data_IF_786269501968
#
_entry.id   IF_786269501968
#
_cell.length_a   1.000
_cell.length_b   1.000
_cell.length_c   1.000
_cell.angle_alpha   90.00
_cell.angle_beta   90.00
_cell.angle_gamma   90.00
#
_symmetry.space_group_name_H-M   'P 1'
#
loop_
_entity.id
_entity.type
_entity.pdbx_description
1 polymer ?
#
# COMPACT_ATOMS: atom_id res chain seq x y z
N UNK A 1 -82.53 -29.17 12.95
CA UNK A 1 -81.75 -28.73 13.97
C UNK A 1 -80.34 -29.00 13.07
N UNK A 2 -79.99 -28.21 12.19
CA UNK A 2 -78.65 -27.92 11.20
C UNK A 2 -77.70 -27.69 12.06
N UNK A 3 -76.33 -28.45 12.78
CA UNK A 3 -75.29 -27.59 12.99
C UNK A 3 -74.35 -27.14 11.95
N UNK A 4 -74.32 -25.90 11.37
CA UNK A 4 -73.26 -25.19 11.06
C UNK A 4 -71.91 -25.43 11.70
N UNK A 5 -71.09 -26.77 11.26
CA UNK A 5 -69.80 -26.55 11.33
C UNK A 5 -69.24 -25.17 10.63
N UNK A 6 -68.50 -24.32 11.44
CA UNK A 6 -67.41 -23.59 10.81
C UNK A 6 -66.07 -23.82 10.81
N UNK A 7 -65.58 -24.16 9.72
CA UNK A 7 -64.07 -24.60 9.23
C UNK A 7 -62.91 -23.32 9.10
N UNK A 8 -62.53 -22.93 10.06
CA UNK A 8 -61.26 -22.08 10.00
C UNK A 8 -60.57 -22.22 9.55
N UNK A 9 -60.17 -21.76 8.15
CA UNK A 9 -58.81 -22.47 7.51
C UNK A 9 -57.87 -20.57 7.78
N UNK A 10 -57.33 -21.28 8.58
CA UNK A 10 -55.85 -20.67 9.45
C UNK A 10 -54.60 -20.75 8.20
N UNK A 11 -54.97 -20.00 7.24
CA UNK A 11 -53.75 -19.14 6.40
C UNK A 11 -52.57 -19.07 6.88
N UNK A 12 -51.90 -20.01 7.40
CA UNK A 12 -50.52 -20.08 7.86
C UNK A 12 -49.51 -19.12 6.90
N UNK A 13 -49.53 -17.88 6.68
CA UNK A 13 -48.53 -17.14 5.79
C UNK A 13 -47.21 -17.48 6.94
N UNK A 14 -46.40 -18.81 6.29
CA UNK A 14 -45.10 -19.11 5.94
C UNK A 14 -44.00 -17.66 5.68
N UNK A 15 -43.95 -16.85 5.83
CA UNK A 15 -42.91 -15.78 5.71
C UNK A 15 -41.78 -16.48 5.75
N UNK A 16 -41.59 -17.21 4.20
CA UNK A 16 -40.03 -17.47 3.81
C UNK A 16 -39.11 -16.26 4.10
N UNK A 17 -38.84 -15.73 4.97
CA UNK A 17 -37.51 -15.05 5.33
C UNK A 17 -36.34 -15.62 4.08
N UNK A 18 -36.43 -15.42 2.88
CA UNK A 18 -34.85 -16.02 2.09
C UNK A 18 -34.25 -14.86 2.21
N UNK A 19 -33.26 -15.36 3.17
CA UNK A 19 -32.12 -14.43 2.86
C UNK A 19 -31.29 -14.49 1.71
N UNK A 20 -31.80 -13.27 1.11
CA UNK A 20 -31.24 -12.95 -0.17
C UNK A 20 -29.95 -13.14 -0.17
N UNK A 21 -29.66 -13.96 -1.17
CA UNK A 21 -28.10 -14.43 -1.80
C UNK A 21 -27.85 -13.17 -2.20
N UNK A 22 -26.61 -12.51 -2.03
CA UNK A 22 -25.65 -11.93 -2.31
C UNK A 22 -24.61 -12.40 -3.60
N UNK A 23 -25.15 -11.94 -4.98
CA UNK A 23 -23.58 -11.75 -5.92
C UNK A 23 -22.92 -10.62 -6.62
N UNK A 24 -21.86 -11.72 -7.03
CA UNK A 24 -20.70 -10.50 -7.68
C UNK A 24 -20.57 -11.48 -8.96
N UNK A 25 -20.54 -10.49 -10.02
CA UNK A 25 -20.71 -10.68 -11.27
C UNK A 25 -20.07 -9.62 -12.59
N UNK A 26 -19.66 -10.13 -13.41
CA UNK A 26 -19.05 -9.06 -14.41
C UNK A 26 -18.12 -9.32 -15.31
N UNK A 27 -17.98 -8.70 -16.50
CA UNK A 27 -17.31 -8.66 -17.52
C UNK A 27 -15.41 -7.68 -17.62
N UNK A 28 -14.45 -8.87 -17.64
CA UNK A 28 -13.56 -7.97 -17.71
C UNK A 28 -12.70 -7.83 -19.49
N UNK A 29 -12.81 -6.68 -19.94
CA UNK A 29 -12.36 -6.50 -21.47
C UNK A 29 -10.52 -7.02 -21.09
N UNK A 30 -9.72 -7.65 -21.87
CA UNK A 30 -8.62 -7.58 -22.31
C UNK A 30 -7.90 -8.25 -20.25
N UNK A 31 -8.39 -9.00 -19.79
CA UNK A 31 -7.98 -9.03 -18.21
C UNK A 31 -7.04 -9.64 -18.31
N UNK A 32 -5.56 -9.09 -17.31
CA UNK A 32 -4.10 -9.33 -17.05
C UNK A 32 -3.77 -10.44 -16.42
N UNK A 33 -4.54 -11.23 -15.74
CA UNK A 33 -4.87 -12.60 -14.92
C UNK A 33 -6.25 -13.03 -15.15
N UNK A 34 -6.27 -13.98 -14.97
CA UNK A 34 -7.44 -15.50 -14.97
C UNK A 34 -8.12 -15.35 -13.80
N UNK A 35 -8.28 -14.78 -13.00
CA UNK A 35 -9.08 -14.70 -11.38
C UNK A 35 -9.45 -13.25 -11.19
N UNK A 36 -10.32 -13.19 -10.12
CA UNK A 36 -10.25 -11.83 -9.35
C UNK A 36 -10.52 -12.46 -7.92
N UNK A 37 -10.16 -11.50 -6.69
CA UNK A 37 -10.13 -11.83 -5.85
C UNK A 37 -10.81 -10.82 -5.26
N UNK A 38 -11.81 -11.18 -4.79
CA UNK A 38 -12.68 -10.13 -3.47
C UNK A 38 -11.68 -10.67 -2.02
N UNK A 39 -12.05 -9.82 -1.15
CA UNK A 39 -11.31 -9.50 -0.02
C UNK A 39 -12.58 -8.21 0.81
N UNK A 40 -12.44 -9.18 2.35
CA UNK A 40 -12.73 -8.10 3.46
C UNK A 40 -12.14 -8.51 4.34
N UNK A 41 -11.80 -6.73 4.78
CA UNK A 41 -11.07 -6.84 6.10
C UNK A 41 -9.43 -7.59 5.30
N UNK A 42 -8.62 -7.46 4.38
CA UNK A 42 -7.05 -7.83 4.27
C UNK A 42 -8.01 -9.47 4.08
N UNK A 43 -8.89 -10.27 4.42
CA UNK A 43 -9.15 -11.77 4.34
C UNK A 43 -9.51 -11.90 2.64
N UNK A 44 -9.40 -12.93 2.27
CA UNK A 44 -9.37 -13.94 0.94
C UNK A 44 -10.68 -13.92 1.40
N UNK A 45 -12.00 -13.68 0.65
CA UNK A 45 -13.32 -14.25 1.01
C UNK A 45 -13.83 -15.05 -0.06
N UNK A 46 -13.29 -14.45 -1.60
CA UNK A 46 -13.63 -15.71 -2.96
C UNK A 46 -12.26 -15.54 -4.00
N UNK A 47 -11.85 -16.11 -4.22
CA UNK A 47 -11.44 -16.12 -5.95
C UNK A 47 -12.17 -16.55 -6.94
N UNK A 48 -12.42 -15.80 -7.62
CA UNK A 48 -13.34 -15.96 -8.69
C UNK A 48 -12.69 -16.82 -10.16
N UNK A 49 -12.55 -17.27 -10.47
CA UNK A 49 -12.09 -17.33 -12.11
C UNK A 49 -12.39 -16.41 -13.02
N UNK A 50 -12.13 -16.40 -14.37
CA UNK A 50 -12.47 -15.97 -15.10
C UNK A 50 -12.83 -16.66 -16.13
N UNK A 51 -13.57 -16.63 -17.14
CA UNK A 51 -13.69 -17.51 -18.66
C UNK A 51 -13.55 -16.81 -19.23
N UNK A 52 -12.77 -17.67 -20.51
CA UNK A 52 -12.35 -17.28 -21.92
C UNK A 52 -12.69 -15.95 -22.21
N UNK A 53 -14.25 -15.51 -22.39
CA UNK A 53 -15.06 -14.62 -22.64
C UNK A 53 -15.27 -13.26 -21.96
N UNK A 54 -14.00 -13.41 -21.37
CA UNK A 54 -14.10 -12.51 -19.96
C UNK A 54 -14.76 -12.15 -18.65
N UNK A 55 -15.76 -13.21 -18.58
CA UNK A 55 -17.28 -12.83 -17.90
C UNK A 55 -17.12 -13.85 -16.74
N UNK A 56 -17.28 -13.58 -15.20
CA UNK A 56 -17.43 -14.00 -14.25
C UNK A 56 -18.45 -14.04 -13.29
N UNK A 57 -18.93 -15.37 -12.59
CA UNK A 57 -20.45 -15.08 -11.82
C UNK A 57 -19.72 -15.87 -10.38
N UNK A 58 -20.25 -15.33 -9.63
CA UNK A 58 -20.24 -16.09 -8.26
C UNK A 58 -21.93 -15.71 -6.76
N UNK A 59 -21.93 -16.68 -6.41
CA UNK A 59 -22.70 -16.15 -5.22
C UNK A 59 -21.53 -15.91 -4.08
N UNK A 60 -22.13 -14.33 -2.96
CA UNK A 60 -20.49 -14.58 -2.20
C UNK A 60 -21.62 -14.96 -0.56
N UNK A 61 -20.84 -15.16 0.11
CA UNK A 61 -21.71 -15.12 1.55
C UNK A 61 -21.25 -13.35 2.65
N UNK A 62 -22.13 -13.02 2.44
CA UNK A 62 -21.87 -11.90 3.01
C UNK A 62 -22.16 -11.85 4.86
N UNK A 63 -21.54 -11.52 5.68
CA UNK A 63 -21.58 -11.90 6.83
C UNK A 63 -21.83 -10.02 7.36
N UNK A 64 -21.33 -9.40 6.90
CA UNK A 64 -21.88 -8.01 7.26
C UNK A 64 -21.31 -6.61 6.31
N UNK A 65 -22.44 -5.99 6.23
CA UNK A 65 -22.37 -5.11 5.23
C UNK A 65 -21.20 -3.87 5.60
N UNK A 66 -20.98 -3.70 3.93
CA UNK A 66 -19.57 -2.60 4.63
C UNK A 66 -18.16 -2.10 3.21
N UNK A 67 -17.18 -2.18 3.66
CA UNK A 67 -16.23 -2.03 2.54
C UNK A 67 -15.86 -3.10 2.26
N UNK A 68 -15.42 -3.58 1.39
CA UNK A 68 -14.74 -4.82 0.44
C UNK A 68 -14.02 -4.09 -0.54
N UNK A 69 -12.97 -5.01 -0.98
CA UNK A 69 -12.19 -4.72 -2.31
C UNK A 69 -12.12 -5.97 -3.19
N UNK A 70 -12.38 -5.71 -4.63
CA UNK A 70 -11.74 -6.52 -5.40
C UNK A 70 -10.28 -6.33 -5.68
N UNK A 71 -9.51 -7.04 -5.83
CA UNK A 71 -8.17 -7.50 -6.69
C UNK A 71 -8.39 -8.04 -8.18
N UNK A 72 -8.21 -7.68 -9.35
CA UNK A 72 -7.95 -8.21 -10.60
C UNK A 72 -6.08 -7.17 -10.96
N UNK A 73 -5.18 -8.25 -10.63
CA UNK A 73 -3.46 -8.15 -10.79
C UNK A 73 -3.40 -7.16 -11.85
N UNK A 74 -2.54 -5.95 -11.79
CA UNK A 74 -1.63 -5.10 -10.47
C UNK A 74 -2.59 -4.29 -9.98
N UNK A 75 -4.37 -3.96 -10.26
CA UNK A 75 -4.83 -3.11 -9.60
C UNK A 75 -6.44 -3.66 -9.03
N UNK A 76 -6.56 -2.83 -8.04
CA UNK A 76 -7.50 -2.95 -7.35
C UNK A 76 -8.78 -1.70 -7.21
N UNK A 77 -9.81 -2.12 -6.28
CA UNK A 77 -10.91 -0.96 -6.45
C UNK A 77 -11.77 -1.24 -4.65
N UNK A 78 -12.19 -0.23 -4.18
CA UNK A 78 -13.02 -0.30 -3.21
C UNK A 78 -14.33 -0.80 -3.45
N UNK A 79 -15.51 -1.76 -2.95
CA UNK A 79 -16.50 -1.68 -3.21
C UNK A 79 -17.78 -1.74 -1.86
N UNK A 80 -18.78 -1.26 -1.99
CA UNK A 80 -19.39 -1.00 -0.71
C UNK A 80 -20.44 -2.15 -1.18
N UNK A 81 -20.50 -3.42 -0.34
CA UNK A 81 -21.34 -4.63 -0.53
C UNK A 81 -22.24 -4.74 0.86
N UNK A 82 -23.68 -4.97 0.64
CA UNK A 82 -24.50 -5.24 1.49
C UNK A 82 -25.08 -6.13 1.11
N UNK A 83 -25.63 -7.25 2.27
CA UNK A 83 -26.44 -8.37 2.25
C UNK A 83 -27.50 -8.28 1.16
N UNK A 84 -27.77 -8.82 0.13
CA UNK A 84 -28.84 -8.86 -0.60
C UNK A 84 -28.17 -8.21 -2.29
N UNK A 85 -27.31 -7.36 -1.68
CA UNK A 85 -26.88 -6.90 -3.32
C UNK A 85 -26.75 -8.12 -4.36
N UNK A 86 -26.56 -7.46 -5.57
CA UNK A 86 -26.46 -7.80 -7.40
C UNK A 86 -25.92 -7.47 -7.34
N UNK A 87 -24.64 -7.43 -7.46
CA UNK A 87 -23.64 -6.66 -8.73
C UNK A 87 -22.86 -7.18 -9.47
N UNK A 88 -23.11 -6.66 -10.72
CA UNK A 88 -22.38 -6.72 -12.09
C UNK A 88 -21.50 -5.22 -12.65
N UNK A 89 -20.10 -5.81 -12.68
CA UNK A 89 -19.20 -4.93 -12.89
C UNK A 89 -18.92 -4.54 -14.70
N UNK A 90 -18.38 -3.86 -15.11
CA UNK A 90 -17.86 -3.84 -16.49
C UNK A 90 -16.51 -3.23 -16.13
N UNK A 91 -15.20 -3.63 -16.73
CA UNK A 91 -14.16 -3.63 -16.86
C UNK A 91 -13.11 -3.31 -18.02
N UNK A 92 -12.61 -2.69 -18.37
CA UNK A 92 -11.43 -2.21 -18.89
C UNK A 92 -9.78 -2.80 -18.26
N UNK A 93 -8.80 -3.53 -18.23
CA UNK A 93 -8.01 -3.77 -18.07
C UNK A 93 -6.76 -2.60 -18.25
N UNK A 94 -6.84 -2.24 -19.35
CA UNK A 94 -6.16 -1.00 -19.78
C UNK A 94 -6.52 0.48 -19.54
N UNK A 95 -7.48 0.37 -18.95
CA UNK A 95 -8.46 1.57 -18.57
C UNK A 95 -9.20 1.48 -16.77
N UNK A 96 -8.28 0.98 -16.08
CA UNK A 96 -8.95 0.38 -15.03
C UNK A 96 -10.30 1.28 -13.95
N UNK A 97 -9.63 2.07 -13.86
CA UNK A 97 -10.82 3.22 -12.87
C UNK A 97 -11.95 4.00 -14.07
N UNK A 98 -11.48 4.44 -14.79
CA UNK A 98 -12.30 5.33 -15.58
C UNK A 98 -12.59 4.22 -16.11
N UNK A 99 -12.86 3.23 -16.91
CA UNK A 99 -13.96 2.34 -17.26
C UNK A 99 -14.44 1.45 -16.34
N UNK A 100 -14.52 1.62 -15.06
CA UNK A 100 -15.26 0.61 -14.35
C UNK A 100 -16.61 1.09 -13.95
N UNK A 101 -17.59 0.49 -14.26
CA UNK A 101 -19.15 1.03 -14.06
C UNK A 101 -19.91 -0.43 -13.41
N UNK A 102 -20.69 -0.22 -12.64
CA UNK A 102 -21.37 -1.20 -12.03
C UNK A 102 -22.86 -1.19 -12.57
N UNK A 103 -23.68 -2.52 -12.39
CA UNK A 103 -24.90 -2.10 -12.48
C UNK A 103 -25.13 -3.47 -11.76
N UNK A 104 -27.08 -3.73 -11.48
CA UNK A 104 -28.00 -4.29 -10.61
C UNK A 104 -27.99 -3.86 -9.03
N UNK A 105 -28.12 -4.94 -8.30
CA UNK A 105 -28.87 -3.83 -7.13
C UNK A 105 -27.59 -3.68 -5.92
N UNK A 106 -27.68 -2.11 -6.01
CA UNK A 106 -26.53 -1.84 -5.13
C UNK A 106 -25.07 -1.17 -5.97
N UNK A 107 -25.40 -1.22 -7.04
CA UNK A 107 -24.49 -0.17 -7.78
C UNK A 107 -24.70 1.31 -7.99
N UNK A 108 -25.69 1.96 -7.66
CA UNK A 108 -25.85 3.09 -7.67
C UNK A 108 -24.33 3.67 -6.14
N UNK A 109 -24.68 2.80 -5.43
CA UNK A 109 -23.65 3.49 -4.48
C UNK A 109 -22.52 3.21 -4.69
N UNK A 110 -21.87 2.15 -5.84
CA UNK A 110 -20.79 1.81 -5.72
C UNK A 110 -19.91 2.64 -6.91
N UNK A 111 -20.95 3.05 -8.08
CA UNK A 111 -20.73 3.63 -9.25
C UNK A 111 -20.62 5.83 -8.45
N UNK A 112 -21.22 5.75 -7.56
CA UNK A 112 -20.88 6.93 -6.84
C UNK A 112 -20.04 7.10 -6.13
N UNK A 113 -19.39 6.08 -5.56
CA UNK A 113 -18.04 5.79 -4.85
C UNK A 113 -16.76 6.23 -5.96
N UNK A 114 -16.73 5.53 -7.14
CA UNK A 114 -15.68 6.01 -7.79
C UNK A 114 -15.86 7.00 -8.26
N UNK A 115 -17.07 7.84 -9.15
CA UNK A 115 -17.22 9.20 -9.03
C UNK A 115 -16.50 9.94 -8.17
N UNK A 116 -16.54 9.67 -6.89
CA UNK A 116 -15.97 10.48 -5.43
C UNK A 116 -14.14 10.21 -5.89
N UNK A 117 -13.40 9.08 -5.97
CA UNK A 117 -12.49 8.94 -6.42
C UNK A 117 -11.77 9.70 -7.64
N UNK A 118 -12.31 9.44 -8.53
CA UNK A 118 -12.45 9.95 -10.18
C UNK A 118 -11.41 11.59 -9.67
N UNK A 119 -13.43 12.24 -9.35
CA UNK A 119 -13.12 13.58 -8.70
C UNK A 119 -11.77 14.01 -8.03
N UNK A 120 -11.75 13.63 -7.23
CA UNK A 120 -10.30 13.65 -6.37
C UNK A 120 -9.26 13.44 -7.00
N UNK A 121 -8.67 12.63 -7.98
CA UNK A 121 -7.86 12.35 -8.64
C UNK A 121 -7.70 13.61 -9.54
N UNK A 122 -8.53 13.93 -10.33
CA UNK A 122 -8.54 15.76 -10.91
C UNK A 122 -8.25 16.45 -10.30
N UNK A 123 -8.96 16.90 -8.93
CA UNK A 123 -8.26 17.94 -8.39
C UNK A 123 -7.29 17.86 -7.17
N UNK A 124 -6.75 16.95 -7.61
CA UNK A 124 -5.00 16.55 -6.58
C UNK A 124 -3.99 17.69 -6.66
N UNK A 125 -3.78 17.48 -8.20
CA UNK A 125 -2.78 18.46 -8.75
C UNK A 125 -2.85 20.13 -8.64
N UNK A 126 -4.49 20.50 -8.75
CA UNK A 126 -5.47 21.99 -8.49
C UNK A 126 -5.08 22.23 -7.28
N UNK A 127 -5.59 21.30 -5.90
CA UNK A 127 -5.25 21.62 -4.74
C UNK A 127 -3.40 21.53 -4.11
N UNK A 128 -2.52 20.39 -4.78
CA UNK A 128 -1.41 21.02 -4.43
C UNK A 128 -0.52 22.32 -5.03
N UNK A 129 -1.00 22.73 -5.84
CA UNK A 129 -0.63 24.21 -6.46
C UNK A 129 -1.13 25.11 -5.83
N UNK A 130 -1.68 25.31 -5.30
CA UNK A 130 -2.46 26.25 -4.15
C UNK A 130 -2.13 25.89 -2.63
N UNK A 131 -0.84 25.13 -2.62
CA UNK A 131 -0.27 25.25 -0.82
C UNK A 131 0.42 26.61 -0.73
N UNK A 132 0.82 27.26 -1.42
CA UNK A 132 1.76 28.70 -1.11
C UNK A 132 0.53 29.52 -1.00
N UNK A 133 -1.08 29.84 -0.98
CA UNK A 133 -1.55 30.62 -0.89
C UNK A 133 -1.46 31.20 0.76
N UNK A 134 -2.30 31.89 1.24
CA UNK A 134 -2.67 32.28 2.63
C UNK A 134 -3.62 30.73 3.38
N UNK A 135 -3.08 30.74 4.81
CA UNK A 135 -4.34 30.19 5.34
C UNK A 135 -5.32 29.91 5.29
N UNK A 136 -6.11 31.41 5.14
CA UNK A 136 -7.61 31.85 4.74
C UNK A 136 -8.11 31.30 3.55
N UNK A 137 -7.15 31.46 2.22
CA UNK A 137 -7.51 31.37 1.10
C UNK A 137 -7.63 29.77 1.07
N UNK A 138 -6.64 29.03 1.75
CA UNK A 138 -6.81 28.00 1.73
C UNK A 138 -8.09 27.07 2.00
N UNK A 139 -8.75 27.84 3.17
CA UNK A 139 -9.42 27.13 4.13
C UNK A 139 -11.01 27.08 3.05
N UNK A 140 -10.77 28.61 2.81
CA UNK A 140 -12.01 28.49 1.79
C UNK A 140 -12.03 27.91 0.16
N UNK A 141 -10.96 27.51 0.27
CA UNK A 141 -10.18 26.65 -1.17
C UNK A 141 -11.01 25.40 -0.74
N UNK A 142 -10.64 24.94 0.27
CA UNK A 142 -10.57 23.28 1.05
C UNK A 142 -12.55 23.09 1.52
N UNK A 143 -12.94 24.56 2.53
CA UNK A 143 -14.39 24.14 2.29
C UNK A 143 -15.30 24.34 1.63
N UNK A 144 -15.14 25.20 0.47
CA UNK A 144 -16.10 25.19 -0.96
C UNK A 144 -15.88 24.18 -1.33
N UNK A 145 -14.73 23.31 -1.63
CA UNK A 145 -14.69 21.70 -2.37
C UNK A 145 -15.68 20.57 -1.55
N UNK A 146 -15.09 20.81 -0.07
CA UNK A 146 -16.35 19.80 0.98
C UNK A 146 -17.45 20.40 0.88
N UNK A 147 -18.07 21.46 1.12
CA UNK A 147 -19.08 21.75 1.01
C UNK A 147 -20.27 21.29 -0.30
N UNK A 148 -19.24 21.53 -1.74
CA UNK A 148 -20.04 20.92 -3.11
C UNK A 148 -20.29 19.58 -2.72
N UNK A 149 -19.55 19.06 -2.74
CA UNK A 149 -19.53 17.25 -2.52
C UNK A 149 -20.25 16.78 -1.90
N UNK A 150 -20.21 17.01 -0.31
CA UNK A 150 -21.67 16.63 0.87
C UNK A 150 -22.81 17.09 0.10
N UNK A 151 -23.14 17.93 -0.11
CA UNK A 151 -24.16 18.85 -0.95
C UNK A 151 -24.64 17.29 -1.73
N UNK A 152 -24.03 17.24 -3.00
CA UNK A 152 -23.82 16.55 -3.94
C UNK A 152 -24.64 15.16 -3.41
N UNK A 153 -23.52 14.51 -2.26
CA UNK A 153 -23.50 13.07 -1.35
C UNK A 153 -25.40 13.39 -0.81
N UNK A 154 -25.42 14.32 -0.12
CA UNK A 154 -27.13 14.62 0.79
C UNK A 154 -27.91 14.09 -0.34
N UNK A 155 -27.80 14.95 -1.63
CA UNK A 155 -29.22 15.01 -2.89
C UNK A 155 -29.36 13.32 -3.00
N UNK A 156 -27.61 12.67 -3.43
CA UNK A 156 -27.93 11.42 -3.77
C UNK A 156 -28.16 10.57 -2.92
N UNK A 157 -28.21 10.80 -1.01
CA UNK A 157 -28.27 9.84 -0.44
C UNK A 157 -29.98 10.29 -0.08
N UNK A 158 -30.23 11.27 0.21
CA UNK A 158 -32.12 11.68 0.47
C UNK A 158 -33.09 10.56 -1.08
N UNK A 159 -32.33 10.17 -2.30
CA UNK A 159 -32.83 9.76 -3.16
C UNK A 159 -33.08 8.40 -2.99
N UNK A 160 -31.83 7.31 -2.68
CA UNK A 160 -31.24 6.04 -2.03
C UNK A 160 -31.57 5.63 -0.86
N UNK A 161 -31.40 6.06 -0.07
CA UNK A 161 -31.93 5.78 1.35
C UNK A 161 -30.78 4.89 1.73
N UNK A 162 -29.40 5.14 1.56
CA UNK A 162 -28.43 3.92 1.80
C UNK A 162 -28.44 3.63 3.66
N UNK A 163 -28.13 2.96 3.65
CA UNK A 163 -28.09 2.14 5.13
C UNK A 163 -26.56 3.10 6.03
N UNK A 164 -26.83 3.04 7.16
CA UNK A 164 -25.54 4.03 8.18
C UNK A 164 -24.47 3.74 7.66
N UNK A 165 -23.94 2.48 7.40
CA UNK A 165 -22.25 1.77 7.18
C UNK A 165 -22.23 2.47 5.64
N UNK A 166 -23.26 2.24 4.44
CA UNK A 166 -22.80 2.92 3.46
C UNK A 166 -22.95 4.39 3.11
N UNK A 167 -23.35 4.80 4.28
CA UNK A 167 -23.52 6.35 4.10
C UNK A 167 -22.70 6.79 4.63
N UNK A 168 -21.81 6.55 5.95
CA UNK A 168 -20.15 6.60 6.34
C UNK A 168 -19.22 6.29 5.48
N UNK A 169 -19.19 5.26 5.01
CA UNK A 169 -18.05 5.14 4.05
C UNK A 169 -17.98 5.97 2.73
N UNK A 170 -19.02 6.25 1.95
CA UNK A 170 -19.26 7.59 1.22
C UNK A 170 -18.80 8.53 1.66
N UNK A 171 -19.45 9.03 3.04
CA UNK A 171 -19.37 10.92 3.36
C UNK A 171 -17.64 10.74 4.06
N UNK A 172 -16.92 9.60 4.27
CA UNK A 172 -15.78 9.53 4.97
C UNK A 172 -14.64 9.28 3.44
N UNK A 173 -15.42 8.69 2.13
CA UNK A 173 -14.53 8.70 0.98
C UNK A 173 -14.40 10.03 0.16
N UNK A 174 -15.71 11.22 0.56
CA UNK A 174 -15.60 12.52 0.29
C UNK A 174 -14.50 13.31 0.74
N UNK A 175 -14.40 12.70 2.54
CA UNK A 175 -14.39 13.77 3.55
C UNK A 175 -12.36 13.68 3.76
N UNK A 176 -12.03 12.65 3.60
CA UNK A 176 -10.66 11.90 4.48
C UNK A 176 -9.61 12.46 2.59
N UNK A 177 -9.74 12.75 1.50
CA UNK A 177 -8.77 13.04 0.91
C UNK A 177 -8.31 14.54 1.26
N UNK A 178 -9.52 15.37 1.18
CA UNK A 178 -9.74 17.27 1.72
C UNK A 178 -8.98 16.92 2.74
N UNK A 179 -9.14 16.45 4.24
CA UNK A 179 -8.74 16.64 5.11
C UNK A 179 -7.19 16.39 4.95
N UNK A 180 -6.62 15.59 4.48
CA UNK A 180 -5.58 14.88 3.73
C UNK A 180 -4.28 15.88 3.58
N UNK A 181 -4.99 16.81 2.41
CA UNK A 181 -4.72 18.25 1.63
C UNK A 181 -4.78 19.00 2.91
N UNK A 182 -5.24 19.40 3.81
CA UNK A 182 -5.16 20.32 4.68
C UNK A 182 -3.88 19.48 5.32
N UNK A 183 -3.80 18.86 5.98
CA UNK A 183 -2.29 18.33 6.81
C UNK A 183 -1.28 18.61 5.84
N UNK A 184 -1.44 17.74 4.73
CA UNK A 184 -0.10 18.40 3.86
C UNK A 184 -0.07 19.86 3.67
N UNK A 185 -0.98 20.57 3.62
CA UNK A 185 -0.58 22.37 3.53
C UNK A 185 -0.43 22.65 5.22
N UNK A 186 -0.68 22.71 6.56
CA UNK A 186 -0.36 22.47 7.42
C UNK A 186 1.43 21.78 7.38
N UNK A 187 1.36 21.07 7.58
CA UNK A 187 3.44 20.75 7.33
C UNK A 187 4.33 21.62 6.33
N UNK A 188 3.80 21.77 4.67
CA UNK A 188 4.31 22.56 4.37
C UNK A 188 4.76 24.14 4.74
N UNK A 189 3.36 24.38 5.37
CA UNK A 189 3.47 25.92 5.84
C UNK A 189 3.62 26.21 7.56
N UNK A 190 4.68 25.11 7.99
CA UNK A 190 5.58 25.02 9.33
C UNK A 190 5.61 26.08 10.33
N UNK A 191 6.15 27.17 9.62
CA UNK A 191 6.41 28.73 9.98
C UNK A 191 4.64 29.49 10.40
N UNK A 192 3.71 29.04 9.91
CA UNK A 192 2.63 29.60 9.99
C UNK A 192 1.36 28.78 11.13
N UNK A 193 2.17 27.68 11.21
CA UNK A 193 1.25 26.41 11.78
C UNK A 193 0.16 26.53 12.88
N UNK A 194 0.84 26.94 13.68
CA UNK A 194 -0.30 27.47 15.09
C UNK A 194 -1.36 28.29 14.52
N UNK A 195 -1.40 29.63 13.68
CA UNK A 195 -1.79 30.11 12.93
C UNK A 195 -3.12 29.64 11.89
N UNK A 196 -2.79 28.37 11.31
CA UNK A 196 -3.05 28.11 10.46
C UNK A 196 -4.22 27.30 11.11
N UNK A 197 -3.57 26.26 11.92
CA UNK A 197 -4.19 25.11 12.88
C UNK A 197 -5.59 25.34 13.14
N UNK A 198 -5.62 26.56 13.62
CA UNK A 198 -6.93 27.27 14.94
C UNK A 198 -7.94 27.45 13.32
N UNK A 199 -7.88 27.60 11.98
CA UNK A 199 -8.97 27.43 10.77
C UNK A 199 -9.23 26.19 10.54
N UNK A 200 -8.46 25.06 10.66
CA UNK A 200 -8.67 23.62 10.45
C UNK A 200 -9.65 22.93 11.76
N UNK A 201 -9.31 23.54 13.17
CA UNK A 201 -9.67 22.79 14.20
C UNK A 201 -10.94 21.88 14.46
N UNK A 202 -11.93 22.74 13.35
CA UNK A 202 -13.49 22.16 13.20
C UNK A 202 -13.44 20.80 12.48
N UNK A 203 -12.48 20.43 11.68
CA UNK A 203 -12.17 19.21 10.67
C UNK A 203 -11.40 18.58 11.69
N UNK A 204 -10.62 18.64 12.19
CA UNK A 204 -9.78 17.66 12.59
C UNK A 204 -10.71 17.10 14.02
N UNK A 205 -11.49 17.68 14.80
CA UNK A 205 -12.54 17.14 16.10
C UNK A 205 -13.78 16.54 15.54
N UNK A 206 -13.62 16.47 14.21
CA UNK A 206 -15.20 15.80 13.70
C UNK A 206 -15.03 14.81 12.92
N UNK A 207 -13.54 14.44 13.38
CA UNK A 207 -13.20 12.69 12.87
C UNK A 207 -13.27 11.84 13.96
N UNK A 208 -13.37 10.80 14.07
CA UNK A 208 -13.27 9.87 14.69
C UNK A 208 -12.10 9.04 14.59
N UNK A 209 -10.77 9.10 15.18
CA UNK A 209 -9.79 8.34 14.67
C UNK A 209 -9.87 6.65 15.43
N UNK A 210 -11.18 6.45 15.74
CA UNK A 210 -11.29 4.63 16.12
C UNK A 210 -12.11 4.40 15.63
N UNK A 211 -12.81 4.33 14.50
CA UNK A 211 -13.42 4.34 13.65
C UNK A 211 -13.37 2.65 13.09
N UNK A 212 -14.30 1.21 13.52
CA UNK A 212 -14.18 0.26 13.21
C UNK A 212 -14.65 -0.01 11.32
N UNK A 213 -15.13 0.89 11.17
CA UNK A 213 -15.81 0.80 9.49
C UNK A 213 -14.66 1.03 8.77
N UNK A 214 -13.77 1.72 9.23
CA UNK A 214 -12.43 2.25 7.91
C UNK A 214 -11.67 1.84 8.19
N UNK A 215 -10.90 0.78 9.16
CA UNK A 215 -10.20 0.25 9.62
C UNK A 215 -9.53 -0.36 7.97
N UNK A 216 -10.07 -0.56 7.50
CA UNK A 216 -8.94 -1.35 6.19
C UNK A 216 -9.49 -0.48 4.94
N UNK A 217 -9.66 0.93 5.40
CA UNK A 217 -9.81 1.83 4.22
C UNK A 217 -8.37 3.21 4.47
N UNK A 218 -7.75 2.64 3.25
CA UNK A 218 -6.30 3.43 3.53
C UNK A 218 -6.74 4.99 3.23
N UNK A 219 -7.35 5.64 2.52
CA UNK A 219 -7.71 7.01 3.03
C UNK A 219 -7.83 8.05 4.56
N UNK A 220 -8.33 6.74 4.96
CA UNK A 220 -8.65 6.78 6.40
C UNK A 220 -7.10 6.96 7.06
N UNK A 221 -6.69 5.77 7.08
CA UNK A 221 -5.01 5.20 7.72
C UNK A 221 -4.16 6.62 7.04
N UNK A 222 -4.03 6.87 5.75
CA UNK A 222 -3.56 7.98 5.11
C UNK A 222 -3.46 9.26 5.79
N UNK A 223 -4.76 9.64 6.26
CA UNK A 223 -4.93 10.94 6.90
C UNK A 223 -4.54 10.91 8.83
N UNK A 224 -4.63 9.76 9.16
CA UNK A 224 -4.11 9.79 10.71
C UNK A 224 -2.59 9.90 10.68
N UNK A 225 -1.93 9.40 9.58
CA UNK A 225 -0.42 9.54 9.47
C UNK A 225 0.08 10.63 9.40
N UNK A 226 -0.79 11.50 8.41
CA UNK A 226 -0.27 12.77 7.77
C UNK A 226 -0.51 13.56 9.41
N UNK A 227 -1.41 13.39 9.98
CA UNK A 227 -2.33 14.32 11.29
C UNK A 227 -0.61 13.63 11.77
N UNK A 228 -0.63 13.03 12.62
CA UNK A 228 0.57 12.30 13.32
C UNK A 228 2.41 12.90 12.99
N UNK A 229 2.60 13.55 11.94
CA UNK A 229 3.57 14.19 11.09
C UNK A 229 3.48 15.33 12.21
N UNK A 230 2.26 15.62 11.71
CA UNK A 230 2.18 17.36 12.16
C UNK A 230 1.92 17.75 13.66
N UNK A 231 1.38 16.45 14.74
CA UNK A 231 1.17 16.80 15.94
C UNK A 231 2.56 16.35 16.57
N UNK A 232 3.24 15.60 15.93
CA UNK A 232 4.88 15.43 16.16
C UNK A 232 5.83 16.37 15.77
N UNK A 233 6.08 17.26 14.99
CA UNK A 233 6.63 18.40 15.07
C UNK A 233 6.33 19.25 15.94
N UNK A 234 7.81 19.86 16.55
CA UNK A 234 7.94 21.27 17.70
C UNK A 234 8.53 21.83 16.61
N UNK A 235 8.58 23.28 16.86
CA UNK A 235 9.10 23.99 16.45
C UNK A 235 10.60 24.32 16.83
N UNK A 236 10.39 23.70 17.90
CA UNK A 236 12.26 23.89 18.69
C UNK A 236 12.84 22.70 18.01
N UNK A 237 12.39 21.59 17.93
CA UNK A 237 13.09 20.47 17.35
C UNK A 237 14.08 20.27 16.26
N UNK A 238 13.73 21.43 15.06
CA UNK A 238 14.27 20.86 14.42
C UNK A 238 12.85 20.60 12.73
N UNK A 239 13.30 20.41 11.90
CA UNK A 239 12.28 19.89 10.45
C UNK A 239 12.89 18.15 10.21
N UNK A 240 14.01 17.94 10.98
CA UNK A 240 14.23 16.30 10.74
C UNK A 240 13.48 15.39 11.15
N UNK A 241 12.84 14.37 10.11
CA UNK A 241 12.79 13.36 10.85
C UNK A 241 13.52 12.26 11.08
N UNK A 242 14.27 12.91 12.33
CA UNK A 242 15.14 12.22 13.48
C UNK A 242 14.31 11.27 14.52
N UNK A 243 15.09 10.35 14.77
CA UNK A 243 14.54 9.38 16.39
C UNK A 243 13.40 10.53 17.23
N UNK A 244 13.61 11.54 17.24
CA UNK A 244 12.68 12.33 18.89
C UNK A 244 11.40 12.20 18.10
N UNK A 245 11.60 12.61 16.71
CA UNK A 245 9.96 12.86 15.80
C UNK A 245 9.47 11.66 15.55
N UNK A 246 10.20 10.47 15.36
CA UNK A 246 9.34 9.49 15.21
C UNK A 246 9.00 8.50 16.29
N UNK A 247 9.54 9.18 17.55
CA UNK A 247 9.11 8.64 19.08
C UNK A 247 7.82 9.90 19.36
N UNK A 248 7.65 10.68 19.09
CA UNK A 248 6.97 11.67 19.24
C UNK A 248 5.15 11.13 18.40
N UNK A 249 5.88 10.48 17.10
CA UNK A 249 4.54 10.27 16.38
C UNK A 249 3.71 8.74 16.96
N UNK A 250 4.64 7.65 18.05
CA UNK A 250 4.36 6.89 18.53
C UNK A 250 4.04 6.80 19.65
N UNK A 251 3.66 8.19 20.68
CA UNK A 251 3.61 8.60 21.62
C UNK A 251 1.83 9.46 21.08
N UNK A 252 1.66 10.14 20.29
CA UNK A 252 0.42 10.58 19.41
C UNK A 252 -0.30 9.25 18.82
N UNK A 253 0.51 8.33 18.47
CA UNK A 253 -0.82 7.07 17.80
C UNK A 253 -0.83 6.46 19.13
N UNK A 254 -0.31 6.29 20.15
CA UNK A 254 -0.70 5.75 21.50
C UNK A 254 -1.80 6.22 22.10
N UNK A 255 -1.86 7.18 22.61
CA UNK A 255 -2.32 8.37 23.31
C UNK A 255 -3.65 8.57 22.82
N UNK A 256 -3.99 8.91 21.03
CA UNK A 256 -5.26 8.95 20.16
C UNK A 256 -5.88 7.77 19.91
N UNK A 257 -5.12 6.74 19.41
CA UNK A 257 -5.77 5.73 19.24
C UNK A 257 -5.96 4.38 20.24
N UNK A 258 -7.09 3.96 20.96
CA UNK A 258 -7.71 3.05 21.02
C UNK A 258 -7.77 1.54 20.76
N UNK A 259 -8.30 1.97 19.38
CA UNK A 259 -8.93 0.69 18.28
C UNK A 259 -7.77 -0.18 18.22
N UNK A 260 -7.39 -1.48 18.95
CA UNK A 260 -5.67 -1.92 18.73
C UNK A 260 -5.68 -2.47 17.12
N UNK A 261 -6.63 -2.46 16.45
CA UNK A 261 -5.91 -3.12 15.00
C UNK A 261 -5.67 -1.85 14.50
N UNK A 262 -6.33 -0.58 14.30
CA UNK A 262 -5.92 0.67 13.92
C UNK A 262 -4.36 0.85 14.69
N UNK A 263 -4.46 0.71 16.08
CA UNK A 263 -3.24 0.87 16.47
C UNK A 263 -1.56 0.58 15.67
N UNK A 264 -2.30 -0.68 16.10
CA UNK A 264 -0.62 -2.19 15.18
C UNK A 264 -0.57 -1.36 13.73
N UNK A 265 -1.55 -1.16 12.96
CA UNK A 265 -1.54 -1.04 11.45
C UNK A 265 -0.87 0.47 11.24
N UNK A 266 -1.38 1.63 12.58
CA UNK A 266 -0.29 2.58 12.52
C UNK A 266 1.26 2.63 13.07
N UNK A 267 1.44 1.77 13.88
CA UNK A 267 2.82 1.80 14.62
C UNK A 267 3.64 0.69 13.80
N UNK A 268 3.13 -0.14 13.30
CA UNK A 268 3.72 -0.86 11.85
C UNK A 268 3.77 -0.15 10.67
N UNK A 269 3.30 0.70 10.40
CA UNK A 269 3.72 1.92 9.32
C UNK A 269 4.40 2.88 9.61
N UNK A 270 4.65 3.32 10.79
CA UNK A 270 5.84 4.34 11.43
C UNK A 270 7.18 3.16 11.66
N UNK A 271 7.24 1.84 12.07
CA UNK A 271 8.11 1.49 12.30
C UNK A 271 8.67 1.12 11.05
N UNK A 272 7.95 0.72 9.86
CA UNK A 272 8.84 0.00 8.71
C UNK A 272 9.35 1.78 7.83
N UNK A 273 8.71 2.55 7.89
CA UNK A 273 9.55 3.89 7.27
C UNK A 273 10.53 4.26 7.97
N UNK A 274 10.75 4.59 9.50
CA UNK A 274 11.94 4.77 10.53
C UNK A 274 12.81 3.73 9.89
N UNK A 275 12.66 2.56 9.93
CA UNK A 275 13.88 1.65 10.35
C UNK A 275 14.76 1.39 8.64
N UNK A 276 13.65 1.59 7.92
CA UNK A 276 14.06 2.00 6.30
C UNK A 276 14.77 2.91 6.16
N UNK A 277 14.61 3.62 6.99
CA UNK A 277 15.50 5.38 6.46
C UNK A 277 16.26 5.54 7.41
N UNK A 278 16.83 4.91 9.08
CA UNK A 278 17.61 5.22 9.55
C UNK A 278 19.01 4.52 9.73
N UNK A 279 20.38 4.94 9.30
CA UNK A 279 21.40 4.40 9.29
C UNK A 279 22.07 4.30 11.10
N UNK A 280 21.84 4.52 11.44
CA UNK A 280 22.45 4.59 12.96
C UNK A 280 21.75 3.67 13.77
N UNK A 281 22.51 2.33 14.35
CA UNK A 281 21.89 1.03 14.93
C UNK A 281 21.28 1.66 16.47
N UNK A 282 22.52 2.47 17.00
CA UNK A 282 21.97 3.10 18.26
C UNK A 282 20.49 3.77 18.28
N UNK A 283 20.12 4.60 17.46
CA UNK A 283 18.87 5.24 16.81
C UNK A 283 17.90 4.17 17.00
N UNK A 284 17.78 3.14 16.04
CA UNK A 284 17.12 1.86 15.96
C UNK A 284 16.73 1.18 16.80
N UNK A 285 17.52 0.92 17.79
CA UNK A 285 17.75 -0.31 19.14
C UNK A 285 16.81 0.69 20.32
N UNK A 286 16.80 2.52 20.23
CA UNK A 286 16.10 3.32 21.32
C UNK A 286 14.62 2.87 20.70
N UNK A 287 14.69 3.50 19.08
CA UNK A 287 12.86 3.36 18.50
C UNK A 287 12.29 1.78 18.89
N UNK A 288 13.51 0.81 18.51
CA UNK A 288 12.57 -0.86 18.97
C UNK A 288 12.37 -0.30 20.49
N UNK A 289 12.84 -0.41 21.40
CA UNK A 289 12.60 -0.25 22.97
C UNK A 289 11.39 0.52 23.19
N UNK A 290 11.17 1.43 22.66
CA UNK A 290 9.70 2.37 23.07
C UNK A 290 9.05 1.50 21.92
N UNK A 291 8.93 1.15 20.52
CA UNK A 291 8.00 0.73 19.91
C UNK A 291 7.06 -0.40 20.75
N UNK A 292 8.01 -1.24 21.26
CA UNK A 292 7.54 -2.78 22.24
C UNK A 292 6.84 -2.29 23.12
N UNK A 293 6.91 -1.24 23.91
CA UNK A 293 6.49 -0.69 24.90
C UNK A 293 4.81 -0.38 24.63
N UNK A 294 4.70 0.31 23.28
CA UNK A 294 3.13 0.82 22.91
C UNK A 294 1.93 0.20 21.93
N UNK A 295 3.16 -1.83 21.40
CA UNK A 295 2.44 -2.30 20.63
C UNK A 295 2.06 -3.38 21.05
N UNK A 296 0.24 -3.45 20.74
CA UNK A 296 -0.58 -4.46 21.19
C UNK A 296 0.40 -6.27 20.72
N UNK A 297 0.38 -6.34 19.29
CA UNK A 297 0.16 -7.19 18.36
C UNK A 297 1.26 -7.99 18.48
N UNK A 298 1.60 -9.27 19.41
CA UNK A 298 2.97 -10.01 19.14
C UNK A 298 3.61 -10.28 17.77
N UNK A 299 2.28 -10.41 16.93
CA UNK A 299 3.13 -11.00 15.80
C UNK A 299 3.17 -9.73 14.64
N UNK A 300 3.46 -8.47 15.24
CA UNK A 300 3.67 -7.29 14.32
C UNK A 300 5.37 -7.23 15.13
N UNK A 301 5.19 -7.25 16.19
CA UNK A 301 6.16 -7.15 17.01
C UNK A 301 7.30 -8.03 16.33
N UNK A 302 7.39 -9.42 15.98
CA UNK A 302 8.07 -10.56 15.52
C UNK A 302 8.52 -9.87 13.86
N UNK A 303 7.54 -9.60 13.15
CA UNK A 303 7.70 -9.10 11.88
C UNK A 303 8.61 -7.80 12.03
N UNK A 304 8.77 -6.52 12.87
CA UNK A 304 9.71 -5.65 12.93
C UNK A 304 10.95 -5.97 13.65
N UNK A 305 10.81 -7.46 14.49
CA UNK A 305 12.07 -7.46 14.72
C UNK A 305 13.14 -8.19 13.98
N UNK A 306 12.15 -9.34 13.18
CA UNK A 306 12.72 -9.71 12.09
C UNK A 306 13.16 -8.32 11.10
N UNK A 307 12.93 -7.49 10.80
CA UNK A 307 13.07 -6.05 9.78
C UNK A 307 14.50 -5.69 10.36
N UNK A 308 14.64 -5.05 11.65
CA UNK A 308 15.86 -5.06 12.69
C UNK A 308 17.02 -6.08 12.38
N UNK A 309 16.56 -7.22 12.91
CA UNK A 309 17.40 -8.51 12.14
C UNK A 309 18.16 -7.96 11.05
N UNK A 310 17.53 -8.38 9.82
CA UNK A 310 18.10 -7.87 8.92
C UNK A 310 18.75 -6.89 8.47
N UNK A 311 18.24 -6.10 8.97
CA UNK A 311 18.99 -4.22 9.18
C UNK A 311 20.03 -4.10 9.07
N UNK A 312 20.04 -5.35 10.79
CA UNK A 312 21.76 -4.84 11.48
C UNK A 312 22.51 -5.85 11.55
N UNK A 313 22.23 -6.99 10.10
CA UNK A 313 22.84 -7.98 9.66
C UNK A 313 23.33 -7.33 8.60
N UNK A 314 22.77 -6.29 7.50
CA UNK A 314 23.20 -5.48 6.50
C UNK A 314 24.50 -4.26 6.70
N UNK A 315 24.65 -3.82 7.83
CA UNK A 315 25.90 -3.24 8.21
C UNK A 315 27.56 -3.49 8.07
N UNK A 316 27.84 -2.55 7.77
CA UNK A 316 29.43 -2.55 7.31
C UNK A 316 29.80 -2.92 8.15
N UNK A 317 31.74 -4.18 7.52
CA UNK A 317 31.90 -5.29 8.39
C UNK A 317 31.23 -6.61 8.83
N UNK A 318 29.89 -6.49 8.50
CA UNK A 318 29.33 -7.47 8.51
C UNK A 318 29.32 -8.77 7.57
N UNK A 319 29.05 -10.12 7.31
CA UNK A 319 29.26 -11.06 5.84
C UNK A 319 27.77 -10.55 5.96
N UNK A 320 28.20 -10.88 4.13
CA UNK A 320 26.74 -10.77 3.30
C UNK A 320 25.76 -11.50 4.23
N UNK A 321 24.21 -11.48 4.00
CA UNK A 321 23.26 -12.62 4.26
C UNK A 321 23.55 -13.99 3.52
N UNK A 322 23.51 -15.07 4.42
CA UNK A 322 23.47 -16.20 3.13
C UNK A 322 22.02 -16.32 2.80
N UNK A 323 21.94 -16.64 0.80
CA UNK A 323 20.75 -16.73 -0.48
C UNK A 323 21.49 -17.32 -1.11
N UNK A 324 20.55 -18.09 -1.74
CA UNK A 324 20.75 -19.13 -2.64
C UNK A 324 20.25 -18.61 -3.89
N UNK A 325 21.34 -18.43 -4.85
CA UNK A 325 21.07 -17.61 -6.38
C UNK A 325 21.23 -18.91 -7.53
N UNK A 326 20.55 -18.80 -8.70
CA UNK A 326 20.45 -19.87 -9.85
C UNK A 326 21.19 -19.10 -10.68
N UNK A 327 22.07 -20.35 -11.20
CA UNK A 327 22.95 -20.20 -12.57
C UNK A 327 22.52 -19.96 -13.76
N UNK A 328 22.60 -19.48 -14.99
CA UNK A 328 22.26 -19.97 -15.96
C UNK A 328 21.90 -21.40 -16.13
N UNK A 329 23.21 -22.31 -16.08
CA UNK A 329 22.83 -23.38 -16.38
C UNK A 329 21.50 -24.22 -15.15
N UNK A 330 20.83 -23.70 -14.93
CA UNK A 330 20.15 -23.93 -13.91
C UNK A 330 20.71 -24.22 -12.57
N UNK A 331 21.96 -24.17 -12.18
CA UNK A 331 22.94 -24.72 -10.60
C UNK A 331 22.62 -23.39 -9.91
N UNK A 332 22.41 -24.26 -8.16
CA UNK A 332 22.36 -23.26 -6.95
C UNK A 332 23.41 -23.23 -6.62
N UNK A 333 23.81 -21.69 -6.25
CA UNK A 333 25.25 -21.00 -5.71
C UNK A 333 24.56 -20.54 -4.66
N UNK A 334 25.24 -20.79 -4.14
CA UNK A 334 25.10 -19.45 -2.22
C UNK A 334 26.49 -18.35 -2.69
N UNK A 335 25.27 -17.36 -2.33
CA UNK A 335 26.23 -15.73 -2.43
C UNK A 335 27.79 -15.43 -1.37
N UNK A 336 27.62 -16.68 -0.96
CA UNK A 336 28.96 -16.43 0.05
C UNK A 336 29.87 -17.74 -0.32
N UNK A 337 29.62 -17.96 -1.12
CA UNK A 337 30.45 -18.81 -2.44
C UNK A 337 31.18 -17.96 -3.17
N UNK A 338 30.85 -17.16 -3.43
CA UNK A 338 30.94 -16.00 -4.30
C UNK A 338 32.67 -15.46 -3.97
N UNK A 339 33.70 -16.10 -4.15
CA UNK A 339 35.36 -15.64 -3.62
C UNK A 339 36.09 -14.56 -4.16
N UNK A 340 35.42 -14.07 -5.26
CA UNK A 340 36.00 -12.59 -5.40
C UNK A 340 36.63 -11.40 -4.75
N UNK A 341 37.23 -11.22 -4.76
CA UNK A 341 37.65 -9.80 -3.19
C UNK A 341 36.64 -8.87 -3.58
N UNK A 342 35.90 -7.71 -4.11
CA UNK A 342 35.25 -7.06 -4.39
C UNK A 342 34.50 -7.69 -5.96
N UNK A 343 32.67 -7.59 -5.25
CA UNK A 343 31.38 -7.62 -5.27
C UNK A 343 30.79 -6.64 -5.67
N UNK A 344 30.03 -6.41 -6.34
CA UNK A 344 28.69 -5.43 -6.37
C UNK A 344 27.20 -5.95 -6.66
N UNK A 345 26.30 -6.29 -5.68
CA UNK A 345 24.66 -7.39 -5.96
C UNK A 345 24.19 -5.89 -6.36
N UNK A 346 23.22 -6.33 -7.77
CA UNK A 346 22.35 -5.04 -8.47
C UNK A 346 21.37 -6.31 -8.34
N UNK A 347 20.13 -5.56 -8.46
CA UNK A 347 18.62 -6.98 -7.94
C UNK A 347 17.61 -5.33 -9.66
N UNK A 348 17.15 -6.48 -10.65
CA UNK A 348 16.42 -6.19 -10.95
C UNK A 348 15.59 -7.06 -11.83
N UNK A 349 14.31 -6.54 -12.36
CA UNK A 349 13.05 -7.59 -13.01
C UNK A 349 12.96 -7.11 -14.38
N UNK A 350 12.75 -7.84 -15.07
CA UNK A 350 12.05 -7.74 -16.66
C UNK A 350 10.65 -7.32 -16.85
N UNK A 351 9.68 -6.73 -15.74
CA UNK A 351 8.17 -6.86 -15.34
C UNK A 351 8.75 -4.83 -15.28
N UNK A 352 10.21 -4.20 -15.21
CA UNK A 352 10.38 -2.82 -15.09
C UNK A 352 11.30 -2.61 -16.44
N UNK A 353 10.86 -2.89 -17.26
CA UNK A 353 11.93 -2.27 -18.35
C UNK A 353 12.42 -1.51 -18.56
N UNK A 354 12.12 -0.07 -18.22
CA UNK A 354 13.05 1.14 -17.88
C UNK A 354 14.19 1.36 -17.05
N UNK A 355 13.70 0.76 -15.64
CA UNK A 355 14.98 0.09 -14.77
C UNK A 355 15.74 -0.77 -15.32
N UNK A 356 15.20 -2.34 -15.90
CA UNK A 356 16.41 -2.71 -16.44
C UNK A 356 17.19 -2.24 -17.24
N UNK A 357 16.72 -1.30 -18.74
CA UNK A 357 18.03 -0.72 -19.72
C UNK A 357 18.67 -0.17 -18.59
N UNK A 358 17.97 0.97 -17.88
CA UNK A 358 18.83 1.78 -17.57
C UNK A 358 20.20 0.87 -16.36
N UNK A 359 19.63 0.24 -15.75
CA UNK A 359 20.67 -0.45 -15.11
C UNK A 359 21.86 -1.24 -15.77
N UNK A 360 21.26 -1.83 -16.79
CA UNK A 360 22.14 -2.66 -17.86
C UNK A 360 23.02 -1.74 -18.42
N UNK A 361 22.98 -0.54 -18.78
CA UNK A 361 23.75 0.35 -19.61
C UNK A 361 24.31 1.25 -18.50
N UNK A 362 23.71 1.07 -17.37
CA UNK A 362 25.03 1.57 -16.23
C UNK A 362 26.12 0.36 -15.72
N UNK A 363 25.89 -0.32 -15.53
CA UNK A 363 26.36 -1.11 -15.02
C UNK A 363 27.77 -1.71 -16.03
N UNK A 364 27.09 -2.04 -17.49
CA UNK A 364 28.36 -1.64 -18.71
C UNK A 364 29.35 -0.48 -18.44
N UNK A 365 28.53 0.45 -18.36
CA UNK A 365 30.15 1.37 -18.62
C UNK A 365 30.79 1.30 -16.92
N UNK A 366 30.21 0.85 -15.75
CA UNK A 366 31.20 0.86 -14.80
C UNK A 366 32.04 -0.57 -14.93
N UNK A 367 31.39 -1.54 -15.63
CA UNK A 367 32.27 -2.32 -15.82
C UNK A 367 33.35 -2.45 -16.32
N UNK A 368 33.38 -1.29 -16.93
CA UNK A 368 34.86 -0.68 -18.19
C UNK A 368 36.00 0.02 -17.32
N UNK A 369 35.58 0.97 -16.42
CA UNK A 369 35.90 1.52 -15.70
C UNK A 369 36.68 1.23 -14.36
N UNK A 370 35.97 0.12 -13.84
CA UNK A 370 36.45 -0.54 -11.93
C UNK A 370 36.29 -2.06 -12.41
N UNK A 371 38.03 -2.43 -13.61
CA UNK A 371 38.01 -3.66 -13.50
C UNK A 371 38.49 -4.66 -12.70
N UNK A 372 38.78 -4.19 -11.29
CA UNK A 372 38.56 -4.72 -10.17
C UNK A 372 37.83 -5.54 -9.14
N UNK A 373 35.97 -4.87 -9.77
CA UNK A 373 34.88 -5.19 -9.45
C UNK A 373 33.95 -6.10 -10.54
N UNK A 374 33.64 -7.13 -9.41
CA UNK A 374 32.78 -8.00 -10.24
C UNK A 374 30.74 -7.70 -10.02
N UNK A 375 30.41 -7.45 -11.38
CA UNK A 375 28.88 -7.09 -11.35
C UNK A 375 28.05 -8.58 -11.16
N UNK A 376 27.16 -8.83 -9.50
CA UNK A 376 26.38 -9.58 -9.80
C UNK A 376 24.84 -8.67 -10.13
N UNK A 377 24.01 -9.16 -11.43
CA UNK A 377 23.05 -8.72 -11.69
C UNK A 377 21.86 -10.04 -11.67
N UNK A 378 21.42 -9.68 -9.91
CA UNK A 378 20.77 -10.55 -9.98
C UNK A 378 19.04 -10.36 -10.14
N UNK A 379 18.39 -11.01 -10.99
CA UNK A 379 17.03 -11.25 -11.07
C UNK A 379 16.12 -11.57 -10.07
N UNK A 380 15.00 -10.89 -10.15
CA UNK A 380 13.98 -11.31 -8.89
C UNK A 380 12.71 -12.18 -9.33
N UNK A 381 12.35 -12.07 -10.67
CA UNK A 381 11.30 -12.84 -11.25
C UNK A 381 11.33 -14.02 -11.08
N UNK A 382 10.18 -14.83 -11.12
CA UNK A 382 10.26 -16.64 -10.93
C UNK A 382 10.80 -17.47 -12.51
N UNK A 383 9.74 -16.64 -13.21
CA UNK A 383 10.19 -17.31 -14.94
C UNK A 383 11.93 -17.62 -14.78
N UNK A 384 12.58 -18.90 -14.88
CA UNK A 384 13.75 -19.61 -15.13
C UNK A 384 13.59 -18.72 -17.06
N UNK A 385 13.16 -19.51 -17.71
CA UNK A 385 12.76 -19.28 -19.24
C UNK A 385 13.01 -17.76 -19.73
N UNK A 386 12.06 -16.73 -19.33
CA UNK A 386 12.09 -15.55 -19.34
C UNK A 386 12.96 -14.83 -19.10
N UNK A 387 13.14 -15.56 -18.09
CA UNK A 387 14.99 -14.49 -17.42
C UNK A 387 16.09 -15.09 -17.98
N UNK A 388 16.07 -16.33 -18.68
CA UNK A 388 17.29 -16.86 -19.26
C UNK A 388 17.24 -16.01 -20.93
N UNK A 389 15.98 -15.43 -21.53
CA UNK A 389 16.10 -15.24 -22.75
C UNK A 389 16.50 -13.70 -22.56
N UNK A 390 16.10 -12.79 -21.65
CA UNK A 390 16.11 -11.52 -21.38
C UNK A 390 17.57 -11.45 -21.48
N UNK A 391 18.66 -11.75 -20.68
CA UNK A 391 20.20 -11.71 -20.26
C UNK A 391 20.57 -12.40 -21.76
N UNK A 392 20.20 -13.21 -22.40
CA UNK A 392 20.27 -13.28 -23.87
C UNK A 392 21.29 -12.18 -24.90
N UNK A 393 20.02 -10.96 -24.56
CA UNK A 393 20.04 -9.55 -25.40
C UNK A 393 21.33 -9.08 -25.23
N UNK A 394 21.94 -9.53 -23.86
CA UNK A 394 23.22 -8.59 -23.33
C UNK A 394 24.48 -9.08 -23.89
N UNK A 395 25.50 -8.28 -24.06
CA UNK A 395 26.93 -8.96 -24.22
C UNK A 395 27.16 -9.41 -22.86
N UNK A 396 27.76 -10.65 -23.11
CA UNK A 396 28.56 -10.79 -21.79
C UNK A 396 30.11 -10.24 -21.69
N UNK A 397 29.89 -10.13 -20.47
CA UNK A 397 31.41 -9.37 -19.94
C UNK A 397 32.06 -10.26 -18.83
N UNK A 398 33.49 -10.15 -18.65
CA UNK A 398 34.37 -11.50 -17.76
C UNK A 398 33.77 -10.94 -16.68
N UNK A 399 33.49 -9.49 -15.80
CA UNK A 399 33.23 -9.50 -14.72
C UNK A 399 32.03 -8.86 -14.54
N UNK A 400 30.74 -9.22 -15.24
CA UNK A 400 29.34 -8.82 -15.40
C UNK A 400 28.45 -10.48 -15.27
N UNK A 401 27.64 -11.12 -13.86
CA UNK A 401 27.55 -12.30 -13.66
C UNK A 401 26.14 -11.90 -13.62
N UNK A 402 25.35 -12.73 -14.37
CA UNK A 402 24.04 -12.91 -14.28
C UNK A 402 23.58 -13.93 -13.49
N UNK A 403 22.82 -13.41 -12.52
CA UNK A 403 21.92 -14.96 -11.41
C UNK A 403 20.91 -14.09 -11.41
N UNK A 404 19.91 -15.20 -10.66
CA UNK A 404 18.62 -15.25 -10.38
C UNK A 404 18.28 -15.58 -8.89
N UNK A 405 17.75 -15.14 -8.28
CA UNK A 405 17.37 -15.39 -6.68
C UNK A 405 16.27 -16.46 -7.00
N UNK A 406 16.94 -17.67 -6.38
CA UNK A 406 15.76 -18.95 -5.71
C UNK A 406 14.32 -18.56 -5.09
N UNK A 407 14.36 -17.87 -4.75
CA UNK A 407 12.98 -17.23 -3.84
C UNK A 407 13.20 -16.11 -3.56
N UNK A 408 12.55 -15.03 -4.39
CA UNK A 408 12.40 -13.78 -3.59
C UNK A 408 12.13 -13.41 -2.60
N UNK A 409 11.07 -13.78 -2.04
CA UNK A 409 10.41 -13.29 -0.65
C UNK A 409 11.53 -13.37 0.61
N UNK A 410 12.39 -14.63 0.44
CA UNK A 410 13.67 -14.59 1.56
C UNK A 410 14.66 -13.91 1.17
N UNK A 411 15.22 -13.57 0.08
CA UNK A 411 15.85 -12.46 -0.16
C UNK A 411 15.38 -11.36 -0.43
N UNK A 412 14.53 -10.74 -0.41
CA UNK A 412 14.18 -9.64 -0.20
C UNK A 412 14.04 -9.44 0.90
N UNK A 413 13.75 -10.02 2.60
CA UNK A 413 13.60 -10.12 3.63
C UNK A 413 15.16 -10.00 4.37
N UNK A 414 15.95 -10.95 3.66
CA UNK A 414 17.24 -11.10 4.09
C UNK A 414 18.43 -9.43 3.80
N UNK A 415 18.18 -9.25 2.66
CA UNK A 415 18.43 -8.01 1.95
C UNK A 415 17.70 -6.34 2.06
N UNK A 416 16.83 -7.15 2.50
CA UNK A 416 16.22 -5.64 3.09
C UNK A 416 16.01 -4.52 1.60
N UNK A 417 15.42 -5.46 0.60
CA UNK A 417 15.04 -4.92 -0.53
C UNK A 417 13.56 -3.99 -0.85
N UNK A 418 13.52 -3.07 -0.74
CA UNK A 418 12.49 -2.36 -0.63
C UNK A 418 12.33 -1.55 -1.63
N UNK A 419 13.20 -1.41 -2.68
CA UNK A 419 13.09 -0.84 -3.97
C UNK A 419 14.31 -1.79 -5.23
N UNK A 420 14.31 -1.67 -6.21
CA UNK A 420 15.21 -2.40 -7.20
C UNK A 420 16.52 -1.44 -7.39
N UNK A 421 16.63 -0.21 -6.72
CA UNK A 421 17.72 0.84 -6.54
C UNK A 421 18.87 0.46 -5.61
N UNK A 422 18.70 -0.44 -4.81
CA UNK A 422 19.53 -1.33 -3.23
C UNK A 422 20.70 -1.71 -3.92
N UNK A 423 22.05 -1.15 -3.94
CA UNK A 423 23.07 -1.53 -4.22
C UNK A 423 24.28 -2.81 -2.97
N UNK A 424 24.62 -3.24 -2.79
CA UNK A 424 25.06 -4.02 -1.88
C UNK A 424 26.78 -4.26 -2.35
N UNK A 425 27.60 -3.94 -1.60
CA UNK A 425 29.14 -3.72 -2.01
C UNK A 425 29.66 -4.87 -1.16
N UNK A 426 30.61 -5.79 -1.31
CA UNK A 426 31.13 -6.58 -0.31
C UNK A 426 32.75 -6.86 -0.82
N UNK A 427 33.62 -7.07 0.05
CA UNK A 427 34.86 -7.34 -0.50
C UNK A 427 35.09 -8.41 0.40
N UNK A 428 35.82 -9.71 -0.24
CA UNK A 428 36.00 -11.00 0.45
C UNK A 428 34.36 -11.26 1.36
N UNK A 429 33.52 -11.05 1.05
CA UNK A 429 32.10 -11.50 1.99
C UNK A 429 31.27 -10.46 2.77
N UNK A 430 32.80 -9.45 2.93
CA UNK A 430 32.67 -8.37 4.47
C UNK A 430 31.47 -7.14 3.76
N UNK A 431 30.36 -6.83 3.94
CA UNK A 431 29.53 -5.53 3.80
C UNK A 431 30.51 -4.18 3.60
N UNK A 432 30.91 -4.00 2.55
CA UNK A 432 31.79 -2.41 2.31
C UNK A 432 31.14 -1.62 2.15
N UNK A 433 29.78 -1.53 1.26
CA UNK A 433 28.65 -1.08 1.45
C UNK A 433 27.31 -1.15 1.62
N UNK A 434 26.32 0.02 1.42
CA UNK A 434 24.92 -0.73 1.14
C UNK A 434 24.29 0.64 0.96
N UNK A 435 23.88 1.14 -0.46
CA UNK A 435 23.94 2.16 -1.34
C UNK A 435 22.56 2.58 -2.06
N UNK A 436 22.22 3.27 -2.71
CA UNK A 436 21.36 3.73 -3.59
C UNK A 436 22.41 3.35 -5.03
N UNK A 437 21.71 2.79 -5.79
CA UNK A 437 22.56 3.10 -7.42
C UNK A 437 22.62 4.66 -7.83
N UNK A 438 22.35 5.71 -7.59
CA UNK A 438 22.67 6.78 -7.92
C UNK A 438 23.99 7.19 -6.83
N UNK A 439 24.52 6.56 -6.28
CA UNK A 439 25.25 6.79 -5.24
C UNK A 439 26.63 6.17 -5.32
N UNK A 440 26.67 5.13 -6.40
CA UNK A 440 27.44 4.19 -6.82
C UNK A 440 28.92 4.91 -7.21
N UNK A 441 28.74 5.45 -8.21
CA UNK A 441 29.76 6.33 -8.79
C UNK A 441 30.82 6.34 -8.26
N UNK A 442 30.43 7.74 -7.22
CA UNK A 442 30.90 8.62 -6.30
C UNK A 442 31.56 7.18 -4.87
N UNK A 443 31.10 6.02 -4.96
CA UNK A 443 31.58 5.33 -3.86
C UNK A 443 32.65 4.64 -4.70
N UNK A 444 32.38 4.12 -6.05
CA UNK A 444 33.64 3.46 -6.60
C UNK A 444 34.74 4.54 -6.90
N UNK A 445 35.02 5.58 -7.12
CA UNK A 445 35.85 6.05 -7.22
C UNK A 445 36.61 6.78 -5.55
N UNK A 446 36.02 6.60 -4.74
CA UNK A 446 36.42 6.51 -3.77
C UNK A 446 37.44 5.51 -2.70
N UNK A 447 36.98 4.58 -3.16
CA UNK A 447 37.72 2.95 -2.78
C UNK A 447 38.41 1.70 -3.99
#
# INVERSE_FOLDING_TARGET
MLKKVFLLLSILFLSCNTEKSTYFSGKIIKPTNNEITLLKDELVIKSLPINNDGTFVSSIDINKDGLYNFIHLPEFQYLIINKGDSLSLRLNSLDFDESLVFSGTGSEKNNFLIDVFLDHELEENFIRSNYNISGLEFYKLIDSLLKNKILKFEKFNSNLKLNKTSSLIIENAIKLPLLSHIESYLFKNKKEYEKNLKLFMNYRTNIDLNNETLLHFKPYLDYIILRSINESFKVDDGYDYNLKFNLNRLDFINSMIYNDIIKNKLLRFIAYEYLLEEKLLINIDTFINEFDKVLVSDKTKDEIKELYMNIAALQIGRNIPEINLIQRDGTLKKIRDIKNSKNIFLFWSYDQNSHQINLFNKVYQFSKNYLDYNFYMININEDFNKWVFNISEYESKSNIVNMKAENFQTMSKKMVLNNLNKVIITKNNIINGVINITEMENFLDKN
#
